data_IF_990455746915
#
_entry.id   IF_990455746915
#
_cell.length_a   1.000
_cell.length_b   1.000
_cell.length_c   1.000
_cell.angle_alpha   90.00
_cell.angle_beta   90.00
_cell.angle_gamma   90.00
#
_symmetry.space_group_name_H-M   'P 1'
#
loop_
_entity.id
_entity.type
_entity.pdbx_description
1 polymer ?
#
# COMPACT_ATOMS: atom_id res chain seq x y z
N UNK A 1 -8.26 -0.88 -16.12
CA UNK A 1 -7.59 0.51 -14.79
C UNK A 1 -6.60 1.03 -16.43
N UNK A 2 -6.29 2.37 -16.09
CA UNK A 2 -5.50 3.04 -16.58
C UNK A 2 -3.65 2.93 -16.19
N UNK A 3 -3.93 2.08 -14.90
CA UNK A 3 -2.48 1.62 -14.65
C UNK A 3 -2.98 0.74 -13.38
N UNK A 4 -1.81 0.45 -12.59
CA UNK A 4 -2.09 -0.74 -11.60
C UNK A 4 -2.92 -0.21 -10.35
N UNK A 5 -3.66 -0.38 -9.98
CA UNK A 5 -4.86 0.66 -8.91
C UNK A 5 -4.52 0.51 -7.20
N UNK A 6 -3.23 -0.35 -7.28
CA UNK A 6 -2.48 0.29 -6.03
C UNK A 6 -1.60 1.43 -5.64
N UNK A 7 -2.13 2.07 -4.69
CA UNK A 7 -1.11 3.14 -4.55
C UNK A 7 0.86 2.30 -4.70
N UNK A 8 0.90 1.60 -3.64
CA UNK A 8 2.14 1.10 -3.47
C UNK A 8 2.15 -0.55 -3.09
N UNK A 9 2.89 -1.07 -3.52
CA UNK A 9 3.14 -2.55 -3.37
C UNK A 9 4.47 -3.02 -2.35
N UNK A 10 4.33 -3.90 -1.47
CA UNK A 10 4.95 -4.73 -0.46
C UNK A 10 5.25 -5.78 -0.76
N UNK A 11 6.65 -6.29 -1.46
CA UNK A 11 7.27 -7.70 -1.89
C UNK A 11 7.68 -8.64 -0.55
N UNK A 12 7.80 -9.80 -0.79
CA UNK A 12 7.99 -10.83 0.63
C UNK A 12 9.15 -10.26 1.19
N UNK A 13 10.37 -9.96 0.10
CA UNK A 13 11.67 -9.40 0.36
C UNK A 13 11.05 -7.95 1.14
N UNK A 14 10.34 -7.76 1.79
CA UNK A 14 10.30 -5.81 2.81
C UNK A 14 10.00 -4.87 1.90
N UNK A 15 10.38 -4.94 0.28
CA UNK A 15 10.83 -3.89 -0.41
C UNK A 15 9.30 -3.17 -0.76
N UNK A 16 9.31 -1.92 -0.63
CA UNK A 16 7.85 -1.24 -0.77
C UNK A 16 8.26 -0.82 -2.92
N UNK A 17 7.23 -1.03 -3.42
CA UNK A 17 7.16 -0.80 -5.15
C UNK A 17 6.20 0.46 -4.82
N UNK A 18 6.65 1.42 -5.98
CA UNK A 18 5.39 2.09 -6.40
C UNK A 18 4.75 1.90 -7.04
N UNK A 19 3.53 1.68 -7.21
CA UNK A 19 2.30 2.10 -8.02
C UNK A 19 1.81 3.33 -8.60
N UNK A 20 0.54 3.57 -8.34
CA UNK A 20 0.12 5.15 -8.50
C UNK A 20 0.82 6.49 -7.46
N UNK A 21 1.71 5.90 -6.52
CA UNK A 21 2.37 6.56 -5.64
C UNK A 21 1.31 7.60 -4.63
N UNK A 22 1.53 9.03 -4.31
CA UNK A 22 0.84 9.74 -3.56
C UNK A 22 -0.33 10.37 -3.58
N UNK A 23 -0.16 11.09 -5.00
CA UNK A 23 -0.72 11.98 -5.19
C UNK A 23 -1.86 11.53 -6.73
N UNK A 24 -1.82 10.01 -6.82
CA UNK A 24 -3.06 9.70 -7.80
C UNK A 24 -4.27 8.63 -7.35
N UNK A 25 -5.05 9.09 -7.71
CA UNK A 25 -6.47 8.17 -6.84
C UNK A 25 -6.29 6.78 -7.60
N UNK A 26 -6.54 5.66 -6.35
CA UNK A 26 -6.36 4.40 -6.26
C UNK A 26 -7.47 4.12 -7.13
N UNK A 27 -7.31 2.66 -7.48
CA UNK A 27 -9.18 2.17 -7.90
C UNK A 27 -9.36 0.73 -7.43
N UNK A 28 -8.48 0.28 -6.39
CA UNK A 28 -9.08 -0.99 -5.97
C UNK A 28 -10.00 -0.84 -4.50
N UNK A 29 -10.39 0.33 -4.04
CA UNK A 29 -11.66 0.15 -3.27
C UNK A 29 -12.41 0.93 -3.14
N UNK A 30 -13.64 0.35 -4.19
CA UNK A 30 -14.71 1.37 -4.12
C UNK A 30 -15.02 1.92 -3.16
N UNK A 31 -15.38 3.29 -3.38
CA UNK A 31 -15.97 4.28 -2.51
C UNK A 31 -14.54 5.46 -1.79
N UNK A 32 -13.84 4.53 -1.69
CA UNK A 32 -12.29 4.97 -0.77
C UNK A 32 -11.32 4.92 -1.85
N UNK A 33 -11.02 4.96 -3.31
CA UNK A 33 -10.39 5.47 -3.83
C UNK A 33 -9.63 7.10 -3.92
N UNK A 34 -10.72 7.77 -3.67
CA UNK A 34 -10.59 9.15 -3.62
C UNK A 34 -10.04 10.11 -2.47
N UNK A 35 -10.19 8.89 -1.06
CA UNK A 35 -10.09 9.62 0.19
C UNK A 35 -8.97 8.93 0.53
N UNK A 36 -8.35 7.71 0.16
CA UNK A 36 -7.52 6.71 1.06
C UNK A 36 -6.56 6.42 0.06
N UNK A 37 -5.38 6.02 0.63
CA UNK A 37 -4.36 5.78 -0.11
C UNK A 37 -4.07 4.21 0.00
N UNK A 38 -3.88 2.92 -1.03
CA UNK A 38 -4.11 1.60 -0.80
C UNK A 38 -2.41 1.11 -1.26
N UNK A 39 -2.06 -0.05 0.10
CA UNK A 39 -1.23 -0.60 -0.14
C UNK A 39 -1.32 -2.44 -0.14
N UNK A 40 -0.60 -2.81 -1.54
CA UNK A 40 -0.89 -3.85 -1.36
C UNK A 40 0.11 -4.96 -0.96
N UNK A 41 -0.34 -5.87 -0.11
CA UNK A 41 0.90 -7.16 0.20
C UNK A 41 0.99 -7.90 -0.86
N UNK A 42 2.27 -8.39 -0.95
CA UNK A 42 2.23 -9.33 -2.67
C UNK A 42 2.07 -10.35 -1.83
N UNK A 43 1.08 -11.31 -2.03
CA UNK A 43 0.87 -12.80 -2.06
C UNK A 43 -0.53 -13.24 -1.56
N UNK A 44 -0.79 -14.31 -1.23
CA UNK A 44 -2.05 -15.22 -0.43
C UNK A 44 -1.56 -15.03 0.95
N UNK A 45 -2.51 -14.62 1.74
CA UNK A 45 -2.43 -14.65 2.94
C UNK A 45 -3.63 -15.16 3.57
N UNK A 46 -4.82 -15.87 3.24
CA UNK A 46 -5.67 -16.46 3.69
C UNK A 46 -5.67 -17.40 4.47
N UNK A 47 -4.25 -18.47 4.70
CA UNK A 47 -3.96 -19.13 5.64
C UNK A 47 -2.28 -19.09 5.75
N UNK A 48 -1.76 -18.28 5.54
CA UNK A 48 -0.19 -17.80 5.95
C UNK A 48 -0.49 -16.23 6.39
N UNK A 49 0.49 -15.91 7.71
CA UNK A 49 0.83 -14.93 7.68
C UNK A 49 1.97 -13.94 6.50
N UNK A 50 1.79 -12.75 6.14
CA UNK A 50 3.51 -12.02 5.88
C UNK A 50 4.21 -12.60 6.37
N UNK A 51 5.59 -12.43 5.90
CA UNK A 51 6.51 -12.11 6.36
C UNK A 51 6.93 -11.27 7.22
N UNK A 52 7.58 -11.20 8.39
CA UNK A 52 8.30 -10.09 9.07
C UNK A 52 8.05 -8.82 8.31
N UNK A 53 9.43 -9.00 7.78
CA UNK A 53 9.91 -7.82 6.73
C UNK A 53 8.74 -7.29 6.24
N UNK A 54 7.93 -7.88 5.55
CA UNK A 54 6.75 -7.27 4.67
C UNK A 54 5.91 -6.43 6.26
N UNK A 55 5.62 -6.93 7.32
CA UNK A 55 5.19 -6.27 8.21
C UNK A 55 5.88 -4.87 8.61
N UNK A 56 7.48 -4.82 8.99
CA UNK A 56 7.83 -4.04 9.33
C UNK A 56 7.77 -2.64 8.01
N UNK A 57 7.97 -3.38 6.61
CA UNK A 57 7.90 -2.45 5.62
C UNK A 57 6.35 -1.81 5.75
N UNK A 58 5.40 -2.31 5.74
CA UNK A 58 4.32 -1.76 5.74
C UNK A 58 4.08 -0.62 6.93
N UNK A 59 4.18 -1.26 8.74
CA UNK A 59 4.37 0.14 9.46
C UNK A 59 5.41 1.28 8.89
N UNK A 60 6.61 1.02 8.47
CA UNK A 60 7.13 2.29 8.31
C UNK A 60 6.26 2.76 7.02
N UNK A 61 6.06 2.03 6.00
CA UNK A 61 5.29 3.37 4.94
C UNK A 61 4.22 4.50 5.24
N UNK A 62 3.20 3.06 6.44
CA UNK A 62 2.51 4.31 7.13
C UNK A 62 2.56 5.45 7.96
N UNK A 63 4.02 5.19 8.40
CA UNK A 63 4.49 6.32 9.42
C UNK A 63 5.26 7.49 8.46
N UNK A 64 5.34 7.20 7.02
CA UNK A 64 5.78 7.93 5.82
C UNK A 64 4.41 8.66 5.59
N UNK A 65 3.43 7.64 5.22
CA UNK A 65 1.95 8.34 4.63
C UNK A 65 1.59 9.38 5.20
N UNK A 66 1.51 9.44 6.60
CA UNK A 66 0.98 9.98 7.86
C UNK A 66 1.71 11.23 7.75
N UNK A 67 2.98 11.23 7.66
CA UNK A 67 3.65 13.08 7.21
C UNK A 67 3.92 13.28 6.42
N UNK A 68 4.18 12.79 4.80
CA UNK A 68 3.64 13.24 3.36
C UNK A 68 2.55 13.61 3.59
N UNK A 69 1.11 13.34 3.90
CA UNK A 69 -0.24 13.52 3.33
C UNK A 69 -1.16 14.71 4.73
N UNK A 70 -0.03 14.24 5.79
CA UNK A 70 -0.70 14.99 6.77
C UNK A 70 -2.22 14.41 7.47
N UNK A 71 -2.01 12.96 7.34
CA UNK A 71 -3.23 12.74 7.93
C UNK A 71 -3.17 12.46 9.29
N UNK A 72 -4.27 12.38 9.97
CA UNK A 72 -4.28 12.61 11.57
C UNK A 72 -4.26 10.88 11.84
#
# INVERSE_FOLDING_TARGET
>A
WDDIGYNFLIGGDGRVYMGRGWDRVGAHTYAFNRIAVAFSLMGDFSHKLPSELMLNATKSLIECAKNELNFS
#
